data_IF_196884924840
#
_entry.id   IF_196884924840
#
_cell.length_a   1.000
_cell.length_b   1.000
_cell.length_c   1.000
_cell.angle_alpha   90.00
_cell.angle_beta   90.00
_cell.angle_gamma   90.00
#
_symmetry.space_group_name_H-M   'P 1'
#
loop_
_entity.id
_entity.type
_entity.pdbx_description
1 polymer ?
#
# COMPACT_ATOMS: atom_id res chain seq x y z
N UNK A 1 -4.54 4.89 9.11
CA UNK A 1 -5.29 6.32 8.14
C UNK A 1 -6.41 6.92 9.03
N UNK A 2 -7.03 7.74 7.83
CA UNK A 2 -8.07 9.11 8.60
C UNK A 2 -7.41 9.85 9.33
N UNK A 3 -6.10 9.73 9.35
CA UNK A 3 -4.82 11.27 9.68
C UNK A 3 -4.66 11.89 9.24
N UNK A 4 -4.28 13.19 9.24
CA UNK A 4 -3.77 14.84 8.44
C UNK A 4 -2.32 13.99 7.91
N UNK A 5 -1.58 12.95 8.18
CA UNK A 5 -0.73 12.84 7.60
C UNK A 5 -0.26 11.23 6.87
N UNK A 6 -0.48 11.30 5.84
CA UNK A 6 -0.30 10.00 4.13
C UNK A 6 1.23 9.29 5.58
N UNK A 7 0.77 8.11 5.36
CA UNK A 7 2.12 7.31 5.83
C UNK A 7 2.61 6.29 4.17
N UNK A 8 4.28 6.15 5.13
CA UNK A 8 4.37 5.23 3.12
C UNK A 8 4.64 3.92 4.56
N UNK A 9 3.63 2.94 3.22
CA UNK A 9 3.91 1.45 3.43
C UNK A 9 4.64 0.80 2.46
N UNK A 10 5.57 -0.17 3.06
CA UNK A 10 6.27 -0.98 1.61
C UNK A 10 5.60 -2.30 2.10
N UNK A 11 6.16 -3.33 1.19
CA UNK A 11 6.23 -4.98 1.38
C UNK A 11 7.65 -5.46 1.82
N UNK A 12 7.55 -6.63 2.22
CA UNK A 12 9.15 -7.56 2.80
C UNK A 12 9.05 -8.45 1.07
N UNK A 13 10.12 -8.75 0.62
CA UNK A 13 10.46 -9.43 -0.26
C UNK A 13 10.90 -10.70 0.09
N UNK A 14 11.73 -10.92 1.55
CA UNK A 14 11.93 -12.12 2.16
C UNK A 14 10.87 -12.78 2.34
N UNK A 15 11.13 -13.97 2.60
CA UNK A 15 10.18 -15.47 3.17
C UNK A 15 10.04 -14.98 4.17
N UNK A 16 8.68 -14.35 5.07
CA UNK A 16 8.24 -14.11 6.29
C UNK A 16 8.33 -15.56 7.01
N UNK A 17 8.83 -16.13 7.31
CA UNK A 17 8.80 -17.53 8.08
C UNK A 17 10.82 -17.47 8.07
N UNK A 18 11.61 -16.50 7.77
CA UNK A 18 12.98 -16.17 7.63
C UNK A 18 12.88 -14.98 8.55
N UNK A 19 11.96 -15.32 9.73
CA UNK A 19 12.56 -14.31 10.95
C UNK A 19 13.49 -13.27 10.83
N UNK A 20 15.24 -13.86 10.80
CA UNK A 20 15.95 -12.58 10.76
C UNK A 20 16.22 -12.35 9.72
N UNK A 21 16.44 -12.55 8.56
CA UNK A 21 16.06 -11.81 7.16
C UNK A 21 15.14 -10.72 7.35
N UNK A 22 13.88 -11.23 7.25
CA UNK A 22 12.42 -10.27 7.38
C UNK A 22 12.94 -9.02 8.68
N UNK A 23 13.17 -9.40 9.69
CA UNK A 23 13.49 -8.04 10.55
C UNK A 23 14.57 -7.19 10.39
N UNK A 24 15.17 -7.86 9.77
CA UNK A 24 16.78 -6.98 8.96
C UNK A 24 16.00 -6.05 8.09
N UNK A 25 15.24 -6.60 6.67
CA UNK A 25 14.93 -5.90 5.97
C UNK A 25 13.62 -4.33 6.20
N UNK A 26 12.68 -5.10 7.17
CA UNK A 26 12.35 -4.15 7.96
C UNK A 26 12.77 -2.95 8.82
N UNK A 27 13.86 -3.01 9.61
CA UNK A 27 14.83 -2.28 10.47
C UNK A 27 15.25 -1.33 9.02
N UNK A 28 15.54 -1.93 7.89
CA UNK A 28 16.59 -1.16 7.11
C UNK A 28 15.17 -0.25 6.28
N UNK A 29 13.71 -0.65 6.11
CA UNK A 29 12.83 0.23 5.33
C UNK A 29 12.36 1.43 6.25
N UNK A 30 12.59 0.79 7.74
CA UNK A 30 12.19 1.48 9.04
C UNK A 30 13.11 3.09 8.65
N UNK A 31 14.33 2.21 9.03
CA UNK A 31 15.42 3.32 8.71
C UNK A 31 15.31 4.57 7.46
N UNK A 32 14.94 4.40 6.61
CA UNK A 32 14.95 5.24 5.63
C UNK A 32 13.02 6.04 5.76
N UNK A 33 12.74 5.62 6.32
CA UNK A 33 11.19 6.39 6.54
C UNK A 33 10.08 5.52 5.77
N UNK A 34 10.04 4.56 6.07
CA UNK A 34 8.99 3.44 6.32
C UNK A 34 8.07 3.18 7.54
N UNK A 35 7.01 3.55 7.16
CA UNK A 35 6.01 3.94 8.63
C UNK A 35 5.40 2.52 8.88
N UNK A 36 4.98 1.89 7.95
CA UNK A 36 4.13 0.42 7.74
C UNK A 36 4.59 -0.71 7.08
N UNK A 37 4.69 -1.74 7.93
CA UNK A 37 5.44 -2.96 6.79
C UNK A 37 4.18 -4.06 6.52
N UNK A 38 4.16 -4.33 5.08
CA UNK A 38 3.49 -5.76 5.06
C UNK A 38 4.36 -6.72 4.34
N UNK A 39 3.77 -7.93 4.68
CA UNK A 39 4.38 -8.86 4.50
C UNK A 39 3.36 -10.28 4.23
N UNK A 40 3.74 -11.43 3.27
CA UNK A 40 3.04 -12.09 2.75
C UNK A 40 3.05 -13.44 3.95
N UNK A 41 1.92 -13.79 4.21
CA UNK A 41 1.25 -15.41 5.01
C UNK A 41 0.83 -16.00 4.36
N UNK A 42 1.91 -17.32 3.56
CA UNK A 42 1.70 -18.09 2.72
C UNK A 42 1.04 -19.72 3.44
N UNK A 43 1.82 -19.62 4.54
CA UNK A 43 1.72 -20.91 5.13
C UNK A 43 1.59 -20.96 6.91
N UNK A 44 1.43 -21.49 7.57
CA UNK A 44 1.47 -21.62 9.02
C UNK A 44 2.72 -21.30 9.49
N UNK A 45 3.96 -21.67 8.78
CA UNK A 45 4.74 -21.00 9.25
C UNK A 45 5.55 -19.70 9.51
N UNK A 46 4.94 -19.11 8.15
CA UNK A 46 4.66 -17.80 8.16
C UNK A 46 4.03 -17.10 9.09
N UNK A 47 3.20 -17.50 9.69
CA UNK A 47 2.26 -17.01 10.70
C UNK A 47 2.67 -17.24 11.87
N UNK A 48 2.97 -18.07 12.29
CA UNK A 48 4.24 -18.36 13.52
C UNK A 48 5.47 -17.24 13.76
N UNK A 49 5.86 -17.30 12.79
CA UNK A 49 7.13 -16.22 12.50
C UNK A 49 6.48 -14.69 13.36
N UNK A 50 5.36 -14.61 13.18
CA UNK A 50 4.92 -13.12 13.32
C UNK A 50 5.16 -12.31 14.75
N UNK A 51 4.95 -13.32 15.76
CA UNK A 51 5.33 -12.93 17.31
C UNK A 51 6.82 -12.64 16.72
N UNK A 52 7.53 -13.23 16.82
CA UNK A 52 9.09 -12.96 16.63
C UNK A 52 9.29 -11.73 15.94
N UNK A 53 8.71 -11.44 14.68
CA UNK A 53 9.46 -10.82 14.36
C UNK A 53 8.61 -9.21 15.16
N UNK A 54 7.04 -9.05 15.23
CA UNK A 54 6.67 -7.98 16.02
C UNK A 54 7.58 -7.78 17.21
N UNK A 55 8.12 -8.36 17.52
CA UNK A 55 9.18 -8.53 19.06
C UNK A 55 10.12 -7.49 18.77
N UNK A 56 10.70 -7.54 17.29
CA UNK A 56 12.11 -6.92 17.23
C UNK A 56 11.80 -5.91 15.70
N UNK A 57 11.16 -4.95 15.76
CA UNK A 57 10.27 -4.03 14.77
C UNK A 57 10.02 -3.06 15.69
N UNK A 58 9.88 -1.50 15.38
CA UNK A 58 9.56 -0.14 15.82
C UNK A 58 8.29 0.11 15.18
N UNK A 59 7.72 -0.62 13.63
CA UNK A 59 6.72 -0.15 12.66
C UNK A 59 5.41 -1.32 12.80
N UNK A 60 4.76 -0.83 12.71
CA UNK A 60 3.37 -1.53 12.44
C UNK A 60 3.10 -2.52 11.60
N UNK A 61 3.21 -4.17 11.99
CA UNK A 61 3.00 -5.08 10.51
C UNK A 61 1.62 -5.64 10.47
N UNK A 62 1.63 -5.22 8.52
CA UNK A 62 0.37 -6.04 8.16
C UNK A 62 0.59 -7.23 7.66
N UNK A 63 -0.27 -8.35 8.05
CA UNK A 63 -0.43 -9.45 7.31
C UNK A 63 -0.94 -9.97 6.31
N UNK A 64 -1.02 -10.05 5.08
CA UNK A 64 -1.43 -10.43 3.66
C UNK A 64 -1.66 -11.39 3.65
N UNK A 65 -3.09 -11.65 3.82
CA UNK A 65 -3.79 -13.08 4.00
C UNK A 65 -4.70 -13.10 2.44
N UNK A 66 -4.07 -14.31 1.95
CA UNK A 66 -5.03 -14.63 0.07
C UNK A 66 -5.73 -15.15 0.61
N UNK A 67 -6.04 -16.30 1.00
CA UNK A 67 -6.91 -17.83 0.80
C UNK A 67 -7.47 -18.27 1.98
N UNK A 68 -6.30 -18.44 2.92
CA UNK A 68 -6.38 -19.20 3.91
C UNK A 68 -7.02 -18.19 5.18
N UNK A 69 -8.18 -18.49 5.58
CA UNK A 69 -8.78 -17.71 7.14
C UNK A 69 -7.85 -18.00 8.52
N UNK A 70 -7.39 -19.24 8.30
CA UNK A 70 -7.53 -19.76 9.15
C UNK A 70 -5.31 -18.95 9.37
N UNK A 71 -4.82 -19.00 8.69
CA UNK A 71 -4.11 -17.61 8.66
C UNK A 71 -3.92 -16.34 9.33
N UNK A 72 -5.33 -15.95 9.02
CA UNK A 72 -5.69 -14.41 9.30
C UNK A 72 -5.94 -14.76 10.93
N UNK A 73 -6.35 -16.23 11.19
CA UNK A 73 -6.51 -15.80 12.64
C UNK A 73 -5.32 -16.55 13.53
N UNK A 74 -4.63 -17.61 12.90
CA UNK A 74 -3.35 -17.29 13.37
C UNK A 74 -2.37 -16.20 13.44
N UNK A 75 -2.51 -15.25 12.88
CA UNK A 75 -1.75 -14.27 12.76
C UNK A 75 -2.10 -12.88 13.64
N UNK A 76 -3.78 -12.76 14.02
CA UNK A 76 -4.27 -11.98 15.24
C UNK A 76 -3.61 -12.40 16.54
N UNK A 77 -3.68 -13.98 16.49
CA UNK A 77 -3.21 -14.54 17.84
C UNK A 77 -1.92 -14.20 18.49
N UNK A 78 -0.93 -13.45 17.87
CA UNK A 78 0.67 -13.16 17.28
C UNK A 78 0.89 -11.99 17.46
N UNK A 79 -0.24 -10.80 17.29
CA UNK A 79 -0.05 -9.56 17.82
C UNK A 79 0.47 -8.50 16.52
N UNK A 80 0.13 -9.10 15.33
CA UNK A 80 -0.43 -8.33 13.85
C UNK A 80 -0.77 -6.81 14.20
N UNK A 81 -0.66 -5.66 13.74
CA UNK A 81 -1.13 -4.80 13.72
C UNK A 81 -2.28 -4.75 12.93
N UNK A 82 -2.43 -5.13 11.67
CA UNK A 82 -3.81 -5.50 10.63
C UNK A 82 -3.65 -6.24 9.88
N UNK A 83 -4.66 -6.75 9.14
CA UNK A 83 -4.90 -7.91 8.46
C UNK A 83 -5.27 -7.15 6.96
N UNK A 84 -4.63 -7.54 6.04
CA UNK A 84 -5.46 -7.40 4.60
C UNK A 84 -5.86 -8.25 4.35
N UNK A 85 -6.85 -8.82 3.57
CA UNK A 85 -7.67 -9.65 3.36
C UNK A 85 -8.57 -9.26 1.66
N UNK A 86 -8.75 -9.81 0.75
CA UNK A 86 -9.78 -10.08 -0.36
C UNK A 86 -10.88 -10.98 0.36
N UNK A 87 -11.88 -10.32 0.99
CA UNK A 87 -13.50 -11.26 1.62
C UNK A 87 -13.32 -12.01 0.36
N UNK A 88 -14.06 -11.64 -1.01
CA UNK A 88 -14.24 -12.65 -1.95
C UNK A 88 -13.38 -13.84 -2.16
N UNK A 89 -12.12 -13.71 -2.17
CA UNK A 89 -11.00 -15.18 -1.67
C UNK A 89 -10.88 -16.06 -0.83
N UNK A 90 -11.19 -15.50 0.68
CA UNK A 90 -11.15 -16.22 1.69
C UNK A 90 -12.21 -17.10 1.89
N UNK A 91 -12.96 -17.23 1.20
CA UNK A 91 -14.19 -18.56 1.57
C UNK A 91 -15.52 -17.58 1.55
N UNK A 92 -16.48 -19.01 2.36
CA UNK A 92 -17.70 -18.18 2.49
C UNK A 92 -17.24 -17.20 3.75
N UNK A 93 -19.10 -16.93 3.42
CA UNK A 93 -19.14 -15.56 4.84
C UNK A 93 -18.91 -16.24 6.34
N UNK A 94 -18.73 -17.44 6.58
CA UNK A 94 -18.56 -17.96 8.06
C UNK A 94 -17.38 -17.74 8.47
N UNK A 95 -16.31 -17.94 7.11
CA UNK A 95 -14.83 -18.04 7.40
C UNK A 95 -14.90 -16.14 7.21
N UNK A 96 -15.64 -15.27 6.40
CA UNK A 96 -15.02 -13.65 6.58
C UNK A 96 -16.12 -13.40 7.61
N UNK A 97 -16.76 -14.04 8.56
CA UNK A 97 -17.42 -13.73 9.93
C UNK A 97 -16.17 -14.27 11.28
N UNK A 98 -15.51 -15.35 11.40
CA UNK A 98 -14.29 -15.78 11.89
C UNK A 98 -13.03 -14.50 12.14
N UNK A 99 -12.71 -14.28 11.08
CA UNK A 99 -11.65 -13.40 10.89
C UNK A 99 -12.75 -11.71 11.31
N UNK A 100 -13.36 -11.43 11.27
CA UNK A 100 -14.09 -10.14 11.82
C UNK A 100 -14.11 -10.31 13.56
N UNK A 101 -14.68 -11.40 13.81
CA UNK A 101 -14.81 -11.77 15.47
C UNK A 101 -13.52 -11.63 16.11
N UNK A 102 -12.40 -12.46 15.44
CA UNK A 102 -10.95 -12.00 16.38
C UNK A 102 -10.42 -10.49 16.26
N UNK A 103 -10.56 -10.06 14.91
CA UNK A 103 -10.37 -8.89 15.15
C UNK A 103 -11.28 -7.96 15.54
N UNK A 104 -12.14 -7.83 15.69
CA UNK A 104 -13.09 -7.20 16.84
C UNK A 104 -12.37 -7.16 18.10
N UNK A 105 -12.42 -8.42 18.90
CA UNK A 105 -11.51 -8.66 20.14
C UNK A 105 -10.65 -8.23 20.54
N UNK A 106 -9.37 -8.59 19.49
CA UNK A 106 -8.11 -8.02 19.55
C UNK A 106 -8.03 -6.43 19.17
N UNK A 107 -9.17 -5.93 18.36
CA UNK A 107 -8.83 -4.36 17.82
C UNK A 107 -7.96 -4.23 17.09
N UNK A 108 -7.53 -5.29 15.99
CA UNK A 108 -7.38 -5.00 14.63
C UNK A 108 -8.00 -4.82 13.80
N UNK A 109 -7.50 -3.46 12.45
CA UNK A 109 -8.28 -3.09 11.96
C UNK A 109 -7.92 -4.28 10.65
N UNK A 110 -9.05 -4.16 9.05
CA UNK A 110 -9.24 -4.71 8.27
C UNK A 110 -9.01 -3.94 7.00
N UNK A 111 -7.84 -4.36 6.23
CA UNK A 111 -7.72 -3.71 4.96
C UNK A 111 -8.56 -4.68 4.10
N UNK A 112 -9.40 -4.14 3.71
CA UNK A 112 -10.13 -4.78 2.20
C UNK A 112 -9.28 -4.36 0.93
N UNK A 113 -8.65 -5.71 0.31
CA UNK A 113 -7.69 -5.42 -0.73
C UNK A 113 -8.43 -5.85 -1.92
N UNK A 114 -9.04 -4.85 -2.90
CA UNK A 114 -9.84 -5.15 -4.33
C UNK A 114 -8.30 -4.98 -5.17
N UNK A 115 -8.61 -5.97 -6.04
CA UNK A 115 -7.52 -5.94 -7.05
C UNK A 115 -8.13 -6.19 -8.72
N UNK A 116 -8.32 -5.34 -9.73
CA UNK A 116 -8.36 -5.80 -10.91
C UNK A 116 -8.59 -6.78 -11.86
N UNK A 117 -7.22 -7.54 -11.58
CA UNK A 117 -6.82 -9.20 -11.91
C UNK A 117 -7.52 -10.00 -10.97
N UNK A 118 -8.53 -9.89 -10.00
CA UNK A 118 -9.23 -10.77 -9.12
C UNK A 118 -10.49 -10.67 -8.74
N UNK A 119 -11.04 -9.56 -9.50
CA UNK A 119 -12.64 -9.12 -9.39
C UNK A 119 -13.34 -10.46 -9.60
N UNK A 120 -14.42 -10.65 -8.74
CA UNK A 120 -15.82 -11.22 -8.58
C UNK A 120 -16.19 -11.56 -10.30
N UNK A 121 -16.01 -12.99 -10.73
CA UNK A 121 -16.89 -13.40 -11.52
C UNK A 121 -17.99 -12.83 -12.30
N UNK A 122 -18.92 -12.37 -11.40
CA UNK A 122 -20.05 -11.46 -11.66
C UNK A 122 -19.82 -10.40 -11.93
N UNK A 123 -18.59 -9.82 -11.08
CA UNK A 123 -18.84 -8.50 -11.99
C UNK A 123 -17.98 -8.17 -13.35
N UNK A 124 -17.07 -9.31 -13.21
CA UNK A 124 -16.52 -9.25 -14.64
C UNK A 124 -17.26 -9.58 -15.87
N UNK A 125 -18.53 -10.25 -15.59
CA UNK A 125 -20.18 -10.64 -16.43
C UNK A 125 -20.33 -9.52 -16.74
N UNK A 126 -20.75 -8.27 -15.64
CA UNK A 126 -21.21 -7.39 -15.45
C UNK A 126 -20.93 -6.49 -16.61
N UNK A 127 -19.64 -6.11 -16.20
CA UNK A 127 -18.76 -4.79 -16.74
C UNK A 127 -17.79 -4.85 -17.56
N UNK A 128 -17.77 -6.63 -18.57
CA UNK A 128 -16.95 -6.70 -19.28
C UNK A 128 -15.61 -6.97 -19.13
N UNK A 129 -15.36 -6.18 -18.58
CA UNK A 129 -13.31 -5.88 -18.10
C UNK A 129 -13.39 -5.17 -16.49
N UNK A 130 -12.24 -5.15 -16.09
CA UNK A 130 -11.88 -4.03 -14.72
C UNK A 130 -12.42 -2.70 -14.47
N UNK A 131 -13.27 -2.39 -14.83
CA UNK A 131 -13.56 -1.34 -14.92
C UNK A 131 -13.23 -0.21 -13.31
N UNK A 132 -13.61 1.13 -13.29
CA UNK A 132 -13.53 1.66 -12.02
C UNK A 132 -14.99 1.26 -10.75
N UNK A 133 -15.78 1.29 -11.69
CA UNK A 133 -17.26 1.13 -11.61
C UNK A 133 -16.78 -0.63 -10.51
N UNK A 134 -16.47 -1.35 -11.23
CA UNK A 134 -16.37 -2.60 -10.85
C UNK A 134 -16.08 -2.66 -9.09
N UNK A 135 -14.41 -1.93 -9.56
CA UNK A 135 -13.35 -2.39 -8.48
C UNK A 135 -14.24 -1.70 -7.22
N UNK A 136 -14.95 -0.77 -7.64
CA UNK A 136 -15.88 0.50 -6.09
C UNK A 136 -17.23 -0.80 -5.85
N UNK A 137 -17.86 -1.09 -6.83
CA UNK A 137 -18.71 -2.25 -6.84
C UNK A 137 -17.97 -3.17 -5.80
N UNK A 138 -17.01 -4.00 -5.68
CA UNK A 138 -16.64 -5.19 -5.32
C UNK A 138 -16.03 -4.57 -4.02
N UNK A 139 -15.54 -2.99 -3.77
CA UNK A 139 -15.17 -2.71 -2.32
C UNK A 139 -16.46 -2.38 -1.53
N UNK A 140 -17.64 -1.97 -2.03
CA UNK A 140 -18.86 -1.68 -1.43
C UNK A 140 -19.75 -3.41 -1.15
N UNK A 141 -19.47 -4.17 -1.76
CA UNK A 141 -20.45 -5.82 -1.04
C UNK A 141 -19.23 -5.83 0.00
N UNK A 142 -17.80 -5.92 0.16
CA UNK A 142 -17.01 -6.85 1.01
C UNK A 142 -16.87 -5.39 2.17
N UNK A 143 -17.31 -4.35 1.82
CA UNK A 143 -17.86 -3.49 3.38
C UNK A 143 -18.99 -3.83 4.21
N UNK A 144 -20.13 -3.87 3.11
CA UNK A 144 -21.52 -4.28 3.52
C UNK A 144 -20.77 -5.24 4.57
N UNK A 145 -20.65 -6.94 3.90
CA UNK A 145 -20.10 -7.82 4.58
C UNK A 145 -19.81 -7.65 5.66
N UNK A 146 -18.36 -6.48 6.38
CA UNK A 146 -18.05 -6.63 7.34
C UNK A 146 -19.13 -5.73 8.20
N UNK A 147 -19.68 -4.75 7.77
CA UNK A 147 -20.21 -3.89 8.26
C UNK A 147 -21.50 -4.76 8.68
N UNK A 148 -22.01 -5.73 8.13
CA UNK A 148 -23.41 -6.70 8.47
C UNK A 148 -22.87 -7.74 9.86
N UNK A 149 -21.47 -7.57 10.13
CA UNK A 149 -21.36 -8.19 11.62
C UNK A 149 -20.68 -7.02 12.52
N UNK A 150 -21.33 -5.34 12.20
CA UNK A 150 -20.64 -4.27 13.23
C UNK A 150 -18.99 -4.21 12.88
N UNK A 151 -18.81 -4.51 11.91
CA UNK A 151 -16.70 -4.30 11.91
C UNK A 151 -17.16 -2.79 10.86
N UNK A 152 -16.10 -1.82 11.66
CA UNK A 152 -16.19 -0.66 11.00
C UNK A 152 -14.58 -0.30 11.10
N UNK A 153 -13.53 -1.03 11.71
CA UNK A 153 -12.54 -0.25 11.76
C UNK A 153 -11.67 -1.32 10.05
N UNK A 154 -11.98 -0.49 9.60
CA UNK A 154 -11.82 -0.69 8.07
C UNK A 154 -11.04 0.05 7.12
N UNK A 155 -10.13 -0.15 6.35
CA UNK A 155 -9.73 0.84 5.10
C UNK A 155 -9.79 -0.17 3.95
N UNK A 156 -9.69 0.80 2.94
CA UNK A 156 -9.73 -0.24 1.38
C UNK A 156 -8.58 0.41 0.59
N UNK A 157 -8.07 -0.73 -0.09
CA UNK A 157 -7.23 -0.56 -1.26
C UNK A 157 -8.06 -0.84 -2.71
N UNK A 158 -8.32 -0.31 -3.64
CA UNK A 158 -8.39 -0.52 -5.09
C UNK A 158 -7.43 -0.14 -5.90
N UNK A 159 -6.60 -1.73 -6.54
CA UNK A 159 -5.49 -1.52 -7.21
C UNK A 159 -5.84 -1.83 -8.56
N UNK A 160 -4.73 -1.01 -9.91
CA UNK A 160 -5.26 -1.10 -11.54
C UNK A 160 -3.94 -1.25 -11.62
N UNK A 161 -3.75 -2.00 -12.57
CA UNK A 161 -2.03 -2.02 -13.83
C UNK A 161 -2.15 -0.49 -14.54
N UNK A 162 -3.50 0.06 -14.91
CA UNK A 162 -3.43 1.08 -15.62
C UNK A 162 -4.08 2.82 -14.51
N UNK A 163 -3.24 3.27 -14.49
CA UNK A 163 -3.42 4.91 -14.08
C UNK A 163 -4.97 5.14 -13.84
N UNK A 164 -5.58 5.57 -15.07
CA UNK A 164 -6.92 6.14 -15.20
C UNK A 164 -7.56 5.30 -14.34
N UNK A 165 -7.91 3.75 -14.48
CA UNK A 165 -8.88 2.92 -13.75
C UNK A 165 -8.79 3.08 -12.13
N UNK A 166 -7.50 3.28 -11.54
CA UNK A 166 -6.89 3.33 -10.12
C UNK A 166 -7.75 4.65 -9.73
N UNK A 167 -7.22 5.97 -10.71
CA UNK A 167 -7.59 7.35 -9.87
C UNK A 167 -8.85 7.98 -10.30
N UNK A 168 -9.74 6.92 -11.59
CA UNK A 168 -11.16 7.08 -11.25
C UNK A 168 -11.98 6.65 -10.46
N UNK A 169 -11.45 5.30 -9.82
CA UNK A 169 -12.23 3.69 -8.67
C UNK A 169 -12.14 5.14 -7.52
N UNK A 170 -10.89 5.25 -7.21
CA UNK A 170 -10.54 6.19 -6.13
C UNK A 170 -11.31 7.62 -5.90
N UNK A 171 -11.52 8.50 -7.00
CA UNK A 171 -12.64 9.32 -6.86
C UNK A 171 -13.67 8.96 -6.69
N UNK A 172 -14.38 7.62 -7.13
CA UNK A 172 -16.04 7.53 -7.40
C UNK A 172 -16.33 7.39 -6.02
N UNK A 173 -14.82 6.01 -5.38
CA UNK A 173 -15.28 5.76 -3.90
C UNK A 173 -15.28 6.94 -2.37
N UNK A 174 -14.47 7.48 -2.95
CA UNK A 174 -14.68 8.64 -1.53
C UNK A 174 -15.48 9.82 -1.98
N UNK A 175 -15.96 9.75 -3.17
CA UNK A 175 -17.46 10.60 -3.29
C UNK A 175 -18.51 10.00 -2.78
N UNK A 176 -18.71 8.46 -2.19
CA UNK A 176 -19.76 7.85 -1.60
C UNK A 176 -19.10 7.64 -0.26
N UNK A 177 -18.54 7.38 0.45
CA UNK A 177 -17.48 7.22 1.65
C UNK A 177 -16.37 7.83 1.76
N UNK A 178 -16.14 7.81 3.40
CA UNK A 178 -15.10 8.13 4.07
C UNK A 178 -14.00 7.38 4.45
N UNK A 179 -14.43 5.63 4.57
CA UNK A 179 -13.58 4.85 4.80
C UNK A 179 -11.98 5.36 4.36
N UNK A 180 -11.08 5.14 4.93
CA UNK A 180 -9.44 5.77 4.69
C UNK A 180 -9.08 4.75 3.39
N UNK A 181 -8.76 5.04 2.38
CA UNK A 181 -7.99 4.54 0.85
C UNK A 181 -6.17 4.28 1.96
N UNK A 182 -5.99 3.15 0.95
CA UNK A 182 -4.68 2.82 0.57
C UNK A 182 -4.52 3.02 -0.99
N UNK A 183 -3.91 3.68 -1.24
CA UNK A 183 -3.39 4.05 -2.77
C UNK A 183 -2.01 3.96 -3.13
N UNK A 184 -2.09 3.52 -4.82
CA UNK A 184 -0.99 2.81 -5.20
C UNK A 184 -0.86 2.10 -6.62
N UNK A 185 -0.18 2.13 -7.57
CA UNK A 185 -0.45 1.31 -8.81
C UNK A 185 0.01 0.01 -8.44
N UNK A 186 -0.85 -0.88 -9.10
CA UNK A 186 0.17 -2.56 -9.12
C UNK A 186 0.72 -2.90 -10.34
N UNK A 187 1.53 -3.78 -10.71
CA UNK A 187 1.71 -4.45 -11.46
C UNK A 187 2.75 -3.14 -12.68
N UNK A 188 3.45 -2.05 -12.14
CA UNK A 188 3.91 -1.03 -12.93
C UNK A 188 4.64 -1.30 -13.90
N UNK A 189 5.53 -2.30 -13.61
CA UNK A 189 6.73 -3.08 -14.55
C UNK A 189 7.76 -2.69 -14.01
N UNK A 190 9.43 -2.17 -15.28
CA UNK A 190 10.15 -1.75 -15.01
C UNK A 190 10.62 -0.52 -14.12
N UNK A 191 11.16 0.23 -13.57
CA UNK A 191 11.52 1.06 -12.84
C UNK A 191 10.90 2.43 -13.15
N UNK A 192 11.82 2.83 -14.37
CA UNK A 192 11.32 4.17 -15.01
C UNK A 192 10.13 4.17 -15.25
N UNK A 193 9.07 3.26 -15.41
CA UNK A 193 7.80 3.13 -16.11
C UNK A 193 6.98 3.09 -14.96
N UNK A 194 7.31 2.46 -14.09
CA UNK A 194 6.66 2.13 -12.43
C UNK A 194 6.82 3.19 -11.88
N UNK A 195 8.14 4.57 -11.52
CA UNK A 195 8.00 5.74 -11.16
C UNK A 195 6.86 6.63 -12.12
N UNK A 196 7.09 6.41 -12.97
CA UNK A 196 5.89 7.51 -13.77
C UNK A 196 4.35 7.22 -13.19
N UNK A 197 4.16 6.03 -13.71
CA UNK A 197 2.53 5.62 -13.19
C UNK A 197 2.30 5.84 -11.64
N UNK A 198 3.78 5.26 -10.91
CA UNK A 198 3.12 5.78 -9.57
C UNK A 198 2.98 7.21 -9.04
N UNK A 199 3.73 8.22 -9.82
CA UNK A 199 3.74 9.57 -9.31
C UNK A 199 2.41 9.93 -10.22
N UNK A 200 2.03 9.71 -11.15
CA UNK A 200 1.12 10.19 -11.73
C UNK A 200 -0.67 9.65 -10.77
N UNK A 201 -0.65 8.30 -10.27
CA UNK A 201 -1.78 7.52 -9.90
C UNK A 201 -1.63 7.90 -8.54
N UNK A 202 -0.74 8.16 -7.89
CA UNK A 202 -0.78 8.65 -6.64
C UNK A 202 -0.43 9.91 -6.22
N UNK A 203 0.25 10.53 -7.32
CA UNK A 203 0.54 12.13 -6.99
C UNK A 203 -1.18 12.89 -7.34
N UNK A 204 -1.93 12.73 -8.46
CA UNK A 204 -3.15 12.94 -8.58
C UNK A 204 -3.91 12.61 -7.49
N UNK A 205 -3.91 11.65 -6.69
CA UNK A 205 -5.20 11.63 -5.45
C UNK A 205 -4.60 12.21 -4.71
N UNK A 206 -3.62 12.50 -4.28
CA UNK A 206 -2.84 13.17 -3.41
C UNK A 206 -3.20 14.78 -3.51
N UNK A 207 -3.03 15.37 -4.57
CA UNK A 207 -3.58 16.46 -5.15
C UNK A 207 -5.04 17.03 -4.63
N UNK A 208 -5.77 15.56 -5.24
CA UNK A 208 -6.99 15.68 -4.82
C UNK A 208 -7.48 15.96 -3.15
N UNK A 209 -6.72 15.67 -2.62
CA UNK A 209 -6.29 15.11 -0.67
C UNK A 209 -7.24 13.67 -0.08
N UNK A 210 -6.94 12.77 -1.33
CA UNK A 210 -7.63 11.76 -1.61
C UNK A 210 -6.29 10.72 -0.77
N UNK A 211 -6.05 9.59 -0.16
CA UNK A 211 -5.27 9.04 0.74
C UNK A 211 -5.02 8.98 1.66
N UNK A 212 -4.61 7.96 2.82
CA UNK A 212 -4.31 7.64 3.78
C UNK A 212 -3.13 7.17 4.24
N UNK A 213 -2.57 6.22 3.13
CA UNK A 213 -1.85 5.57 3.20
C UNK A 213 -1.58 5.02 1.78
N UNK A 214 0.09 5.00 1.21
CA UNK A 214 0.68 4.73 0.01
C UNK A 214 1.74 3.59 -0.35
N UNK A 215 1.66 3.00 -1.10
CA UNK A 215 2.35 2.42 -1.35
C UNK A 215 2.82 2.05 -3.09
N UNK A 216 4.06 2.89 -3.12
CA UNK A 216 4.92 2.63 -4.77
C UNK A 216 5.02 0.91 -4.83
N UNK A 217 5.02 0.52 -6.21
CA UNK A 217 5.54 -0.55 -6.53
C UNK A 217 5.72 -1.07 -7.55
N UNK A 218 7.47 -1.67 -7.58
CA UNK A 218 8.56 -1.41 -8.42
C UNK A 218 8.92 -3.07 -8.75
N UNK A 219 9.44 -3.24 -9.56
CA UNK A 219 10.44 -4.32 -9.56
C UNK A 219 11.82 -3.72 -9.03
N UNK A 220 12.04 -3.73 -8.26
CA UNK A 220 13.29 -3.39 -7.61
C UNK A 220 13.36 -3.79 -5.82
N UNK A 221 14.44 -3.34 -5.61
CA UNK A 221 14.42 -3.67 -4.09
C UNK A 221 13.57 -2.07 -3.57
N UNK A 222 13.19 -2.71 -2.65
CA UNK A 222 11.95 -2.21 -1.66
C UNK A 222 12.59 -0.83 -1.30
N UNK A 223 13.77 -0.71 -1.06
CA UNK A 223 13.96 0.62 -0.58
C UNK A 223 14.19 1.60 -1.58
N UNK A 224 14.03 1.44 -2.77
CA UNK A 224 13.85 2.52 -3.66
C UNK A 224 11.93 2.86 -4.20
N UNK A 225 11.26 1.98 -4.01
CA UNK A 225 9.79 1.99 -3.31
C UNK A 225 9.52 3.43 -2.19
N UNK A 226 10.31 3.34 -1.13
CA UNK A 226 10.53 4.11 -0.51
C UNK A 226 10.39 5.51 -0.55
N UNK A 227 12.20 5.41 -0.73
CA UNK A 227 12.42 6.81 -1.84
C UNK A 227 11.63 7.49 -2.81
N UNK A 228 10.80 6.41 -3.71
CA UNK A 228 10.26 7.28 -4.38
C UNK A 228 8.54 7.89 -3.92
N UNK A 229 7.94 6.97 -3.10
CA UNK A 229 7.58 7.37 -2.00
C UNK A 229 7.27 8.67 -1.14
N UNK A 230 8.62 9.03 -1.15
CA UNK A 230 8.59 9.90 -0.01
C UNK A 230 8.72 11.53 -1.37
N UNK A 231 9.58 10.90 -2.45
CA UNK A 231 9.32 11.94 -3.12
C UNK A 231 8.21 12.56 -3.97
N UNK A 232 7.14 11.56 -4.04
CA UNK A 232 6.08 11.71 -4.63
C UNK A 232 5.51 13.05 -3.69
N UNK A 233 5.28 12.14 -2.05
CA UNK A 233 4.54 12.85 -1.18
C UNK A 233 5.20 13.97 -0.80
N UNK A 234 6.72 14.68 -1.14
CA UNK A 234 7.30 15.92 -1.62
C UNK A 234 6.79 16.83 -2.30
N UNK A 235 6.75 16.17 -3.74
CA UNK A 235 6.41 16.67 -4.98
C UNK A 235 4.91 17.26 -4.76
N UNK A 236 3.98 16.02 -4.35
CA UNK A 236 2.77 16.89 -3.62
C UNK A 236 2.42 17.64 -2.47
N UNK A 237 3.38 18.60 -2.23
CA UNK A 237 3.50 19.49 -0.93
C UNK A 237 3.19 19.21 0.30
N UNK A 238 2.89 17.84 0.33
CA UNK A 238 2.88 16.90 1.81
C UNK A 238 3.64 16.65 2.77
N UNK A 239 5.32 16.59 2.14
CA UNK A 239 6.35 16.56 3.17
C UNK A 239 7.39 17.76 2.64
N UNK A 240 7.74 18.32 3.96
CA UNK A 240 9.15 19.37 3.76
C UNK A 240 10.09 18.85 4.12
N UNK A 241 10.38 17.70 3.92
CA UNK A 241 11.60 16.41 4.48
C UNK A 241 12.95 16.74 3.44
N UNK A 242 13.80 17.06 3.69
CA UNK A 242 15.05 17.19 2.60
C UNK A 242 15.02 18.30 2.05
N UNK A 243 16.03 18.67 1.13
CA UNK A 243 16.32 19.67 0.36
C UNK A 243 15.73 19.31 -0.73
N UNK A 244 14.90 20.60 -1.63
CA UNK A 244 14.00 20.65 -2.89
C UNK A 244 15.37 21.54 -3.35
N UNK A 245 15.41 20.83 -4.63
CA UNK A 245 16.57 21.24 -5.78
C UNK A 245 15.65 21.57 -7.04
N UNK A 246 15.75 23.07 -7.08
CA UNK A 246 15.15 24.02 -8.68
C UNK A 246 16.19 24.44 -9.03
N UNK A 247 16.32 23.80 -10.76
CA UNK A 247 17.58 24.15 -11.51
C UNK A 247 16.73 24.37 -12.71
N UNK A 248 17.32 25.56 -13.25
CA UNK A 248 16.84 25.81 -15.09
C UNK A 248 17.07 24.56 -15.79
N UNK A 249 16.50 24.52 -16.68
CA UNK A 249 16.79 23.59 -17.76
C UNK A 249 17.66 23.73 -18.74
N UNK A 250 18.86 22.94 -18.94
CA UNK A 250 19.60 23.64 -19.91
C UNK A 250 19.24 24.02 -21.10
N UNK A 251 19.56 24.95 -21.82
CA UNK A 251 19.10 25.59 -23.61
C UNK A 251 20.63 26.26 -23.62
N UNK A 252 20.56 26.76 -25.36
CA UNK A 252 20.97 27.87 -25.65
C UNK A 252 21.91 28.69 -25.42
N UNK A 253 21.56 29.10 -24.29
CA UNK A 253 21.81 29.82 -23.55
C UNK A 253 22.86 30.16 -22.05
N UNK A 254 22.50 28.86 -21.68
CA UNK A 254 23.61 27.87 -20.82
C UNK A 254 24.99 27.73 -20.94
N UNK A 255 25.78 28.67 -20.48
CA UNK A 255 27.19 29.37 -20.22
C UNK A 255 28.46 28.85 -19.35
N UNK A 256 27.51 27.44 -18.39
CA UNK A 256 28.26 26.57 -17.69
C UNK A 256 28.32 25.34 -17.78
N UNK A 257 28.62 24.36 -17.15
CA UNK A 257 28.22 23.07 -16.95
C UNK A 257 27.02 22.68 -15.97
N UNK A 258 26.14 23.39 -15.85
CA UNK A 258 24.87 23.22 -14.83
C UNK A 258 24.53 21.79 -15.03
N UNK A 259 24.77 20.68 -15.42
CA UNK A 259 24.41 19.26 -15.48
C UNK A 259 25.02 19.27 -14.38
N UNK A 260 26.43 18.89 -14.70
CA UNK A 260 27.59 18.45 -13.72
C UNK A 260 27.74 19.13 -12.42
N UNK A 261 27.12 20.15 -12.20
CA UNK A 261 27.01 21.45 -10.86
C UNK A 261 25.75 20.83 -10.26
N UNK A 262 24.19 20.53 -10.99
CA UNK A 262 23.26 20.05 -10.36
C UNK A 262 23.79 18.04 -9.61
N UNK A 263 24.13 17.72 -10.65
CA UNK A 263 24.45 16.44 -10.25
C UNK A 263 25.67 16.09 -8.88
N UNK A 264 26.35 17.13 -8.50
CA UNK A 264 27.15 17.39 -7.26
C UNK A 264 26.02 17.97 -6.07
N UNK A 265 25.66 18.83 -6.16
CA UNK A 265 24.47 19.24 -5.31
C UNK A 265 23.85 18.12 -4.74
N UNK A 266 23.11 17.58 -5.55
CA UNK A 266 22.22 16.43 -5.34
C UNK A 266 23.22 15.27 -4.31
N UNK A 267 24.39 14.86 -4.63
CA UNK A 267 25.09 13.91 -4.09
C UNK A 267 25.38 14.44 -2.95
N UNK A 268 25.76 15.82 -3.24
CA UNK A 268 26.27 16.18 -1.28
C UNK A 268 24.84 16.85 -0.42
N UNK A 269 24.13 16.68 -1.12
CA UNK A 269 22.58 16.87 -0.38
C UNK A 269 21.62 15.63 0.03
N UNK A 270 21.94 14.57 -0.54
CA UNK A 270 20.97 13.61 -0.54
C UNK A 270 20.87 13.04 0.70
N UNK A 271 21.79 13.18 1.74
CA UNK A 271 21.80 12.82 3.32
C UNK A 271 21.36 13.93 4.32
N UNK A 272 20.59 15.17 3.52
CA UNK A 272 20.55 16.62 4.39
C UNK A 272 18.53 16.85 4.93
#
# INVERSE_FOLDING_TARGET
GGSNNVLIQSMCSTPTKNVAATVNQINQLAAIGCQIIRVAVLDERDALAIRDIVSQISIPLVADIHFDYRLALAAAERGISKIRINPGNIGGEDRVRAVVDVCKDKKIPIRIGVNGGSLDKKLLEKYGHPTAEALVESAFEHLELLEKYGFYDTCVSMKSSTVPTMVAAARLFRSRCDYPLHIGVTETGPVRQGLIKSAMGIGSLLLDGIGDTIRVSLTDDPVEEVYAAKDILKAAGLRKEGVNIISCPTCGRTRIDLIGLVNQVDAALKDC
#
